data_IF_782056731029
#
_entry.id   IF_782056731029
#
_cell.length_a   1.000
_cell.length_b   1.000
_cell.length_c   1.000
_cell.angle_alpha   90.00
_cell.angle_beta   90.00
_cell.angle_gamma   90.00
#
_symmetry.space_group_name_H-M   'P 1'
#
loop_
_entity.id
_entity.type
_entity.pdbx_description
1 polymer ?
#
# COMPACT_ATOMS: atom_id res chain seq x y z
N UNK A 1 5.90 64.99 7.94
CA UNK A 1 5.44 64.05 6.75
C UNK A 1 5.73 62.37 7.47
N UNK A 2 5.20 62.04 8.10
CA UNK A 2 5.66 60.60 9.11
C UNK A 2 6.37 59.85 8.32
N UNK A 3 7.24 59.27 9.07
CA UNK A 3 8.65 57.76 8.39
C UNK A 3 7.64 56.91 8.75
N UNK A 4 6.91 55.72 7.95
CA UNK A 4 6.38 54.57 8.47
C UNK A 4 7.52 53.79 9.24
N UNK A 5 7.10 53.06 10.15
CA UNK A 5 8.54 52.41 10.67
C UNK A 5 8.46 50.95 10.06
N UNK A 6 9.37 50.13 9.93
CA UNK A 6 9.53 49.00 9.65
C UNK A 6 9.00 47.94 10.49
N UNK A 7 8.53 46.85 10.48
CA UNK A 7 7.42 45.69 10.97
C UNK A 7 8.77 44.69 10.87
N UNK A 8 9.12 44.43 12.07
CA UNK A 8 10.16 42.97 11.43
C UNK A 8 9.18 41.71 11.72
N UNK A 9 8.44 41.03 10.82
CA UNK A 9 7.53 39.82 11.45
C UNK A 9 8.68 39.01 10.98
N UNK A 10 9.09 37.88 12.11
CA UNK A 10 9.75 36.79 12.22
C UNK A 10 8.45 35.36 12.27
N UNK A 11 8.43 35.25 11.11
CA UNK A 11 7.45 34.17 11.09
C UNK A 11 8.08 32.82 11.29
N UNK A 12 8.27 32.92 12.34
CA UNK A 12 8.50 31.32 12.87
C UNK A 12 7.65 29.97 12.06
N UNK A 13 8.13 29.62 10.95
CA UNK A 13 7.58 28.56 10.55
C UNK A 13 8.21 27.53 11.19
N UNK A 14 7.85 26.52 11.89
CA UNK A 14 8.44 25.16 12.67
C UNK A 14 8.56 24.40 11.43
N UNK A 15 9.52 23.94 11.33
CA UNK A 15 9.98 22.85 10.59
C UNK A 15 9.37 21.53 11.28
N UNK A 16 7.76 21.32 10.95
CA UNK A 16 7.46 20.15 11.22
C UNK A 16 8.12 18.82 10.99
N UNK A 17 8.57 18.00 11.26
CA UNK A 17 9.53 16.61 10.58
C UNK A 17 8.46 16.27 9.77
N UNK A 18 9.58 15.94 8.45
CA UNK A 18 8.84 15.19 7.31
C UNK A 18 8.31 13.66 7.83
N UNK A 19 6.56 13.78 7.68
CA UNK A 19 6.05 12.91 7.95
C UNK A 19 6.56 11.75 6.57
N UNK A 20 6.31 10.29 7.21
CA UNK A 20 7.32 9.48 6.44
C UNK A 20 6.37 9.46 4.84
N UNK A 21 7.18 9.70 3.61
CA UNK A 21 6.53 9.60 2.86
C UNK A 21 6.59 8.13 2.28
N UNK A 22 5.19 7.75 2.22
CA UNK A 22 4.39 6.44 2.01
C UNK A 22 5.00 6.07 0.08
N UNK A 23 6.29 5.29 -0.03
CA UNK A 23 6.18 4.79 -1.61
C UNK A 23 4.98 4.67 -2.08
N UNK A 24 5.14 5.43 -3.31
CA UNK A 24 3.53 4.65 -3.97
C UNK A 24 3.69 3.68 -4.47
N UNK A 25 2.18 2.59 -4.87
CA UNK A 25 2.44 1.21 -4.66
C UNK A 25 2.99 0.71 -5.97
N UNK A 26 2.81 2.10 -7.28
CA UNK A 26 3.86 1.99 -8.30
C UNK A 26 5.56 1.65 -8.20
N UNK A 27 6.30 2.74 -7.09
CA UNK A 27 7.36 2.76 -7.23
C UNK A 27 7.60 1.47 -6.45
N UNK A 28 6.80 1.17 -5.20
CA UNK A 28 7.57 0.28 -4.61
C UNK A 28 7.51 -1.16 -4.98
N UNK A 29 6.07 -1.16 -6.08
CA UNK A 29 6.41 -2.80 -7.46
C UNK A 29 7.73 -2.70 -7.75
N UNK A 30 8.22 -1.09 -8.24
CA UNK A 30 8.78 -0.73 -9.68
C UNK A 30 10.33 -1.35 -8.67
N UNK A 31 10.51 -1.00 -7.18
CA UNK A 31 11.83 -1.61 -6.47
C UNK A 31 11.83 -3.12 -6.51
N UNK A 32 10.90 -3.50 -6.72
CA UNK A 32 10.84 -5.03 -6.54
C UNK A 32 11.07 -5.66 -7.86
N UNK A 33 10.55 -5.25 -8.87
CA UNK A 33 10.59 -6.35 -9.95
C UNK A 33 11.30 -5.64 -11.32
N UNK A 34 11.65 -3.82 -10.66
CA UNK A 34 12.74 -3.55 -11.91
C UNK A 34 12.43 -2.74 -13.25
N UNK A 35 10.91 -3.75 -13.65
CA UNK A 35 10.60 -3.17 -14.67
C UNK A 35 9.04 -2.28 -14.78
N UNK A 36 8.50 -1.76 -15.84
CA UNK A 36 6.99 -1.10 -15.43
C UNK A 36 6.66 -1.73 -16.27
N UNK A 37 6.84 -2.86 -17.22
CA UNK A 37 5.38 -3.51 -17.71
C UNK A 37 5.49 -4.93 -16.65
N UNK A 38 6.21 -5.38 -15.90
CA UNK A 38 5.67 -6.07 -14.93
C UNK A 38 5.15 -5.55 -13.92
N UNK A 39 5.34 -4.12 -12.95
CA UNK A 39 4.38 -3.66 -12.52
C UNK A 39 3.02 -3.50 -12.79
N UNK A 40 3.24 -2.84 -14.18
CA UNK A 40 1.22 -2.64 -14.90
C UNK A 40 1.13 -3.88 -14.93
N UNK A 41 1.39 -4.97 -15.23
CA UNK A 41 1.12 -6.05 -15.43
C UNK A 41 0.58 -7.01 -14.12
N UNK A 42 0.90 -6.52 -13.09
CA UNK A 42 1.01 -6.74 -11.60
C UNK A 42 -0.24 -6.63 -10.99
N UNK A 43 -0.50 -4.79 -11.14
CA UNK A 43 -1.59 -4.52 -10.75
C UNK A 43 -2.71 -4.66 -11.74
N UNK A 44 -2.78 -4.98 -12.94
CA UNK A 44 -3.97 -5.33 -13.74
C UNK A 44 -4.00 -6.60 -13.73
N UNK A 45 -3.41 -7.10 -12.93
CA UNK A 45 -4.07 -9.13 -12.86
C UNK A 45 -4.29 -8.76 -11.50
N UNK A 46 -3.86 -8.47 -10.67
CA UNK A 46 -4.53 -8.49 -8.94
C UNK A 46 -5.31 -7.41 -8.54
N UNK A 47 -4.14 -5.90 -8.86
CA UNK A 47 -5.41 -4.88 -8.45
C UNK A 47 -5.82 -3.94 -9.24
N UNK A 48 -6.49 -4.25 -10.25
CA UNK A 48 -6.73 -3.31 -11.33
C UNK A 48 -8.10 -2.11 -10.91
N UNK A 49 -8.46 -1.90 -9.85
CA UNK A 49 -8.93 -0.70 -9.29
C UNK A 49 -7.76 0.46 -8.55
N UNK A 50 -6.53 -0.11 -8.84
CA UNK A 50 -5.12 0.95 -8.51
C UNK A 50 -4.76 1.37 -9.94
N UNK A 51 -5.20 0.82 -11.23
CA UNK A 51 -4.73 1.47 -12.33
C UNK A 51 -5.58 3.24 -12.70
N UNK A 52 -4.95 4.22 -13.12
CA UNK A 52 -5.18 5.07 -13.33
C UNK A 52 -6.67 5.09 -14.80
N UNK A 53 -6.83 4.02 -14.95
CA UNK A 53 -7.97 3.67 -16.18
C UNK A 53 -8.39 2.47 -15.96
N UNK A 54 -9.63 2.89 -15.52
CA UNK A 54 -10.35 1.94 -14.88
C UNK A 54 -11.10 0.85 -15.78
N UNK A 55 -11.25 1.53 -17.75
CA UNK A 55 -11.27 0.93 -18.70
C UNK A 55 -10.41 -0.52 -19.29
N UNK A 56 -9.30 -0.63 -18.62
CA UNK A 56 -8.32 -1.75 -18.98
C UNK A 56 -8.69 -3.01 -18.83
N UNK A 57 -9.27 -3.60 -19.17
CA UNK A 57 -10.11 -5.11 -19.13
C UNK A 57 -9.58 -6.47 -19.79
N UNK A 58 -8.81 -6.13 -20.65
CA UNK A 58 -7.80 -7.00 -21.39
C UNK A 58 -6.18 -6.64 -21.73
N UNK A 59 -5.31 -7.88 -21.73
CA UNK A 59 -4.27 -7.36 -21.53
C UNK A 59 -3.73 -6.74 -23.40
N UNK A 60 -4.14 -6.43 -24.12
CA UNK A 60 -4.31 -5.72 -25.42
C UNK A 60 -4.60 -4.34 -25.02
N UNK A 61 -5.75 -3.52 -24.12
CA UNK A 61 -5.84 -2.54 -23.62
C UNK A 61 -4.79 -1.98 -22.59
N UNK A 62 -4.17 -3.10 -21.75
CA UNK A 62 -3.17 -2.77 -20.87
C UNK A 62 -2.19 -2.43 -21.83
N UNK A 63 -1.75 -3.21 -22.90
CA UNK A 63 -0.34 -3.11 -23.65
C UNK A 63 -0.30 -1.77 -24.69
N UNK A 64 -1.71 -1.61 -25.03
CA UNK A 64 -2.05 -0.28 -26.05
C UNK A 64 -2.16 1.17 -24.80
N UNK A 65 -2.40 0.82 -23.62
CA UNK A 65 -2.25 1.90 -22.68
C UNK A 65 -1.36 2.23 -22.03
N UNK A 66 -0.43 1.38 -21.98
CA UNK A 66 1.08 1.86 -21.66
C UNK A 66 2.50 1.57 -22.09
N UNK A 67 3.12 2.45 -22.91
CA UNK A 67 4.31 2.37 -24.03
C UNK A 67 5.09 1.69 -23.58
N UNK A 68 5.36 1.05 -22.37
CA UNK A 68 6.29 0.01 -21.68
C UNK A 68 6.68 -1.52 -22.67
N UNK A 69 4.91 -1.18 -22.79
CA UNK A 69 4.88 -3.17 -23.20
C UNK A 69 5.45 -2.93 -24.87
N UNK A 70 6.78 -3.88 -25.07
CA UNK A 70 7.04 -4.07 -26.33
C UNK A 70 5.71 -5.13 -27.51
N UNK A 71 6.63 -4.62 -28.62
CA UNK A 71 4.90 -5.24 -29.66
C UNK A 71 5.48 -6.81 -29.15
N UNK A 72 6.40 -7.64 -29.27
CA UNK A 72 6.64 -9.22 -28.97
C UNK A 72 5.60 -9.70 -27.64
N UNK A 73 5.76 -8.90 -26.53
CA UNK A 73 5.16 -9.52 -25.22
C UNK A 73 4.15 -9.92 -25.08
N UNK A 74 3.81 -11.24 -25.51
CA UNK A 74 2.16 -12.01 -25.28
C UNK A 74 2.14 -11.73 -23.47
N UNK A 75 0.57 -11.99 -23.82
CA UNK A 75 0.10 -12.10 -22.00
C UNK A 75 0.42 -13.60 -21.64
N UNK A 76 0.85 -14.73 -22.53
CA UNK A 76 1.37 -15.57 -22.30
C UNK A 76 3.08 -15.51 -21.53
N UNK A 77 3.54 -14.80 -22.02
CA UNK A 77 4.72 -14.53 -21.77
C UNK A 77 4.79 -14.15 -20.52
N UNK A 78 4.17 -12.78 -20.37
CA UNK A 78 4.16 -12.18 -19.20
C UNK A 78 3.36 -12.68 -17.83
N UNK A 79 2.34 -13.94 -18.03
CA UNK A 79 2.16 -14.66 -17.17
C UNK A 79 3.66 -15.62 -16.92
N UNK A 80 4.48 -15.96 -17.69
CA UNK A 80 5.35 -17.11 -16.99
C UNK A 80 6.38 -15.76 -16.09
N UNK A 81 6.17 -14.41 -15.77
CA UNK A 81 6.78 -13.48 -14.92
C UNK A 81 6.57 -13.94 -13.44
N UNK A 82 5.24 -14.60 -13.27
CA UNK A 82 5.01 -14.75 -11.94
C UNK A 82 5.22 -15.95 -11.36
N UNK A 83 6.36 -16.78 -12.05
CA UNK A 83 7.04 -17.88 -11.43
C UNK A 83 8.30 -17.86 -11.03
N UNK A 84 8.71 -16.22 -11.36
CA UNK A 84 9.64 -14.96 -10.86
C UNK A 84 9.75 -14.87 -9.28
N UNK A 85 10.60 -15.35 -8.43
CA UNK A 85 10.60 -15.03 -6.90
C UNK A 85 10.46 -13.67 -6.73
N UNK A 86 11.12 -12.74 -7.26
CA UNK A 86 10.80 -11.00 -7.16
C UNK A 86 9.53 -10.69 -7.57
N UNK A 87 8.43 -11.53 -8.52
CA UNK A 87 7.32 -11.19 -8.91
C UNK A 87 6.40 -11.53 -8.02
N UNK A 88 6.81 -12.90 -7.13
CA UNK A 88 5.71 -13.16 -6.41
C UNK A 88 5.94 -13.06 -4.78
N UNK A 89 7.28 -12.02 -4.76
CA UNK A 89 7.24 -11.55 -3.50
C UNK A 89 6.40 -9.57 -4.14
N UNK A 90 6.67 -9.37 -4.82
CA UNK A 90 5.55 -8.22 -5.36
C UNK A 90 4.09 -7.83 -5.33
N UNK A 91 3.87 -9.11 -6.09
CA UNK A 91 2.47 -10.08 -5.58
C UNK A 91 2.08 -9.80 -4.12
N UNK A 92 2.84 -10.98 -3.71
CA UNK A 92 2.23 -10.99 -2.01
C UNK A 92 2.45 -9.68 -0.94
N UNK A 93 3.28 -8.93 -1.31
CA UNK A 93 3.35 -7.71 -1.09
C UNK A 93 1.92 -6.87 -1.74
N UNK A 94 1.79 -6.59 -2.44
CA UNK A 94 0.63 -5.75 -2.76
C UNK A 94 -1.38 -6.45 -2.10
N UNK A 95 -1.33 -7.66 -2.52
CA UNK A 95 -2.34 -8.49 -2.04
C UNK A 95 -2.25 -8.46 -0.55
N UNK A 96 -0.85 -8.37 0.44
CA UNK A 96 -1.26 -8.29 1.98
C UNK A 96 -2.03 -6.99 2.11
N UNK A 97 -1.76 -5.80 1.06
CA UNK A 97 -2.05 -4.34 1.53
C UNK A 97 -3.73 -4.30 0.91
N UNK A 98 -3.78 -4.87 0.35
CA UNK A 98 -5.27 -5.38 -0.13
C UNK A 98 -5.90 -6.07 0.80
N UNK A 99 -5.71 -7.26 1.54
CA UNK A 99 -6.31 -7.38 2.09
C UNK A 99 -6.40 -6.92 3.59
N UNK A 100 -5.76 -6.07 4.12
CA UNK A 100 -5.73 -4.85 5.44
C UNK A 100 -7.25 -4.17 5.11
N UNK A 101 -6.78 -3.49 3.74
CA UNK A 101 -8.10 -2.62 3.35
C UNK A 101 -9.35 -3.71 3.38
N UNK A 102 -9.30 -4.56 3.26
CA UNK A 102 -10.81 -5.35 2.92
C UNK A 102 -10.71 -5.79 4.47
N UNK A 103 -9.99 -6.08 5.37
CA UNK A 103 -9.99 -6.10 6.90
C UNK A 103 -10.65 -5.00 7.30
N UNK A 104 -10.62 -3.45 6.81
CA UNK A 104 -10.55 -2.84 7.74
C UNK A 104 -12.26 -2.49 7.23
N UNK A 105 -12.74 -2.60 5.63
CA UNK A 105 -14.36 -3.07 5.38
C UNK A 105 -14.74 -4.04 5.83
N UNK A 106 -14.61 -4.86 6.58
CA UNK A 106 -15.06 -6.07 7.09
C UNK A 106 -15.46 -5.45 8.90
N UNK A 107 -14.00 -5.23 9.53
CA UNK A 107 -14.44 -4.02 10.61
C UNK A 107 -15.71 -3.79 10.66
N UNK A 108 -15.71 -2.41 10.20
CA UNK A 108 -16.95 -1.16 9.42
C UNK A 108 -18.21 -2.13 9.24
N UNK A 109 -18.25 -3.21 8.57
CA UNK A 109 -19.92 -4.00 8.32
C UNK A 109 -20.08 -4.48 9.80
N UNK A 110 -18.84 -5.60 10.26
CA UNK A 110 -19.05 -6.16 11.68
C UNK A 110 -19.84 -4.95 12.55
N UNK A 111 -19.33 -3.85 12.59
CA UNK A 111 -19.56 -2.72 13.81
C UNK A 111 -20.94 -2.19 13.38
N UNK A 112 -21.57 -1.94 12.01
CA UNK A 112 -22.25 -1.43 11.96
C UNK A 112 -23.69 -2.44 12.35
N UNK A 113 -23.51 -3.48 12.11
CA UNK A 113 -24.55 -4.68 12.45
C UNK A 113 -24.52 -5.67 13.53
N UNK A 114 -23.69 -5.35 15.04
CA UNK A 114 -23.72 -5.45 15.97
C UNK A 114 -24.41 -3.94 17.14
N UNK A 115 -24.65 -3.28 16.44
CA UNK A 115 -25.23 -2.16 16.78
C UNK A 115 -26.93 -3.13 17.24
N UNK A 116 -27.00 -3.96 16.12
CA UNK A 116 -28.74 -4.14 16.59
C UNK A 116 -28.84 -5.88 16.18
N UNK A 117 -27.63 -6.30 16.80
CA UNK A 117 -27.65 -7.98 16.55
C UNK A 117 -27.02 -8.41 17.85
N UNK A 118 -27.18 -8.79 19.14
CA UNK A 118 -25.97 -9.33 20.46
C UNK A 118 -24.87 -10.04 19.69
N UNK A 119 -25.81 -11.36 18.13
CA UNK A 119 -24.60 -12.44 17.92
C UNK A 119 -23.66 -11.38 17.37
N UNK A 120 -24.13 -10.65 16.58
CA UNK A 120 -23.25 -9.83 15.80
C UNK A 120 -22.12 -8.95 16.42
N UNK A 121 -22.65 -8.58 17.74
CA UNK A 121 -21.59 -8.09 18.42
C UNK A 121 -20.56 -8.83 19.18
N UNK A 122 -20.78 -9.69 19.67
CA UNK A 122 -19.78 -11.09 19.75
C UNK A 122 -18.95 -11.50 18.59
N UNK A 123 -18.83 -11.83 17.47
CA UNK A 123 -18.32 -11.92 16.09
C UNK A 123 -17.35 -10.44 16.00
N UNK A 124 -18.02 -9.26 16.27
CA UNK A 124 -17.37 -8.11 16.54
C UNK A 124 -16.30 -7.71 16.61
N UNK A 125 -16.33 -8.63 18.28
CA UNK A 125 -15.49 -8.46 19.33
C UNK A 125 -14.12 -9.00 19.60
N UNK A 126 -14.93 -10.37 18.71
CA UNK A 126 -13.46 -11.45 18.52
C UNK A 126 -13.21 -11.17 17.39
N UNK A 127 -13.55 -11.03 16.35
CA UNK A 127 -12.81 -9.76 15.03
C UNK A 127 -11.47 -8.68 15.42
N UNK A 128 -12.46 -7.68 16.26
CA UNK A 128 -11.31 -6.67 16.59
C UNK A 128 -10.24 -6.85 17.38
N UNK A 129 -10.52 -8.03 18.29
CA UNK A 129 -9.34 -8.50 18.92
C UNK A 129 -8.52 -9.04 18.13
N UNK A 130 -8.58 -10.01 17.52
CA UNK A 130 -7.51 -10.16 16.53
C UNK A 130 -7.12 -9.12 15.40
N UNK A 131 -7.50 -8.29 14.95
CA UNK A 131 -7.38 -7.35 14.36
C UNK A 131 -6.07 -6.28 14.85
N UNK A 132 -6.59 -5.72 16.15
CA UNK A 132 -5.69 -5.33 16.48
C UNK A 132 -4.16 -6.14 17.54
N UNK A 133 -4.23 -7.42 17.62
CA UNK A 133 -3.72 -8.19 17.49
C UNK A 133 -2.33 -8.43 16.92
N UNK A 134 -2.69 -8.62 15.47
CA UNK A 134 -1.76 -8.22 14.72
C UNK A 134 -0.82 -6.94 14.46
N UNK A 135 -1.20 -5.82 15.26
CA UNK A 135 -0.18 -4.41 15.37
C UNK A 135 0.38 -4.47 15.76
N UNK A 136 0.50 -5.19 17.14
CA UNK A 136 1.11 -5.46 18.70
C UNK A 136 1.89 -6.29 18.05
N UNK A 137 2.41 -7.34 17.43
CA UNK A 137 3.09 -7.94 16.56
C UNK A 137 4.16 -7.27 15.92
N UNK A 138 3.63 -6.31 15.06
CA UNK A 138 4.72 -5.84 13.97
C UNK A 138 5.14 -4.81 14.93
N UNK A 139 4.56 -3.63 15.83
CA UNK A 139 5.48 -2.94 16.66
C UNK A 139 6.07 -3.56 17.85
N UNK A 140 6.37 -4.85 18.32
CA UNK A 140 7.62 -5.18 18.72
C UNK A 140 8.38 -5.94 18.10
N UNK A 141 8.09 -5.71 16.15
CA UNK A 141 9.11 -6.92 15.63
C UNK A 141 9.64 -5.37 15.27
N UNK A 142 9.25 -4.07 15.30
CA UNK A 142 10.04 -3.04 14.77
C UNK A 142 10.85 -2.59 15.79
N UNK A 143 10.33 -2.50 17.19
CA UNK A 143 11.36 -2.37 18.52
C UNK A 143 12.15 -3.58 18.43
N UNK A 144 12.14 -4.56 18.38
CA UNK A 144 13.85 -5.52 17.97
C UNK A 144 14.35 -5.48 17.20
N UNK A 145 13.96 -5.10 15.88
CA UNK A 145 14.27 -4.83 14.62
C UNK A 145 15.66 -3.28 14.38
N UNK A 146 14.91 -3.09 15.88
CA UNK A 146 15.47 -1.21 16.17
C UNK A 146 16.73 -1.20 17.10
N UNK A 147 16.84 -2.17 17.74
CA UNK A 147 17.68 -2.49 18.80
C UNK A 147 18.96 -2.99 18.34
N UNK A 148 19.87 -2.22 17.82
CA UNK A 148 21.11 -3.05 17.38
C UNK A 148 21.88 -4.24 18.03
N UNK A 149 22.19 -5.51 17.18
CA UNK A 149 23.06 -6.59 18.45
C UNK A 149 24.09 -5.85 19.27
N UNK A 150 24.92 -5.25 19.08
CA UNK A 150 25.75 -4.26 19.58
C UNK A 150 25.22 -3.55 21.23
N UNK A 151 24.23 -3.33 21.43
CA UNK A 151 23.62 -3.23 22.67
C UNK A 151 23.63 -4.20 23.39
N UNK A 152 23.14 -5.58 23.33
CA UNK A 152 23.19 -6.47 23.80
C UNK A 152 24.32 -7.14 24.54
N UNK A 153 25.23 -6.48 24.25
CA UNK A 153 26.91 -6.87 25.43
C UNK A 153 27.23 -6.63 26.74
#
# INVERSE_FOLDING_TARGET
MAGRKKSDHLDGYAQGKSVSQEVSIQQKLFSLVKTYPKVYFIMWKYAPQLLPNSDIKTFDDLKNTYKSFTAGMTEQSCNNWLMEENVQTAVKWLLKREHQAKLIELYNTYYDKAKDDTNAFKAFTDFSDKFFAEEKDSELLGILNGIKDDELE
#
